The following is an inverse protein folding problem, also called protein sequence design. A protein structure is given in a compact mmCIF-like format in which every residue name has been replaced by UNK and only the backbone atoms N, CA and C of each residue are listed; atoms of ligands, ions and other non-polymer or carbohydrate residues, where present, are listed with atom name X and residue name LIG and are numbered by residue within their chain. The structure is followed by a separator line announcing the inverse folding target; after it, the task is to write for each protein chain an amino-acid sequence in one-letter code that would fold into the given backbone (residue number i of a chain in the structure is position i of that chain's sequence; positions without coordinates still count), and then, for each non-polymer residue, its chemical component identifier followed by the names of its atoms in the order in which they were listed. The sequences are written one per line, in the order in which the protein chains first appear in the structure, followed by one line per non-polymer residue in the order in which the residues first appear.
data_IF_801044521525
#
_entry.id   IF_801044521525
#
_cell.length_a   1.000
_cell.length_b   1.000
_cell.length_c   1.000
_cell.angle_alpha   90.00
_cell.angle_beta   90.00
_cell.angle_gamma   90.00
#
_symmetry.space_group_name_H-M   'P 1'
#
loop_
_entity.id
_entity.type
_entity.pdbx_description
1 polymer ?
#
# COMPACT_ATOMS: atom_id res chain seq x y z
N UNK A 1 -69.02 23.03 -15.71
CA UNK A 1 -67.97 22.62 -14.85
C UNK A 1 -66.98 21.82 -15.85
N UNK A 2 -65.89 21.44 -16.01
CA UNK A 2 -65.34 20.53 -17.03
C UNK A 2 -64.36 19.32 -15.53
N UNK A 3 -64.92 18.38 -15.69
CA UNK A 3 -64.34 17.52 -14.85
C UNK A 3 -63.05 16.42 -15.53
N UNK A 4 -62.10 16.33 -14.95
CA UNK A 4 -61.36 15.50 -15.11
C UNK A 4 -61.42 13.97 -15.70
N UNK A 5 -61.10 13.35 -16.59
CA UNK A 5 -60.79 11.97 -16.97
C UNK A 5 -60.48 11.05 -15.83
N UNK A 6 -61.10 10.51 -15.62
CA UNK A 6 -60.60 9.83 -14.42
C UNK A 6 -59.79 8.51 -14.93
N UNK A 7 -59.68 8.27 -16.03
CA UNK A 7 -58.38 7.46 -17.11
C UNK A 7 -57.05 8.44 -17.21
N UNK A 8 -57.76 9.85 -17.42
CA UNK A 8 -56.32 10.57 -17.49
C UNK A 8 -55.52 10.45 -16.14
N UNK A 9 -56.42 10.80 -15.43
CA UNK A 9 -55.74 10.88 -13.57
C UNK A 9 -55.25 9.41 -13.55
N UNK A 10 -55.77 8.59 -13.55
CA UNK A 10 -55.34 7.16 -13.34
C UNK A 10 -53.89 6.80 -14.10
N UNK A 11 -53.97 7.11 -15.38
CA UNK A 11 -52.89 7.25 -16.66
C UNK A 11 -51.69 8.17 -15.56
N UNK A 12 -51.60 9.24 -15.09
CA UNK A 12 -50.79 9.81 -14.61
C UNK A 12 -50.22 9.70 -13.53
N UNK A 13 -50.88 9.48 -12.26
CA UNK A 13 -50.87 8.47 -10.83
C UNK A 13 -49.87 7.21 -11.67
N UNK A 14 -50.16 6.31 -12.17
CA UNK A 14 -49.48 5.03 -12.75
C UNK A 14 -48.35 5.60 -13.37
N UNK A 15 -48.43 6.55 -13.76
CA UNK A 15 -46.90 6.78 -14.59
C UNK A 15 -45.70 7.71 -13.16
N UNK A 16 -46.33 8.37 -12.47
CA UNK A 16 -45.56 9.36 -11.37
C UNK A 16 -45.07 7.97 -10.27
N UNK A 17 -46.26 6.62 -10.31
CA UNK A 17 -45.71 5.87 -9.23
C UNK A 17 -44.42 4.85 -9.76
N UNK A 18 -44.70 4.73 -10.93
CA UNK A 18 -44.08 3.71 -11.86
C UNK A 18 -42.38 4.69 -12.14
N UNK A 19 -42.21 6.14 -12.41
CA UNK A 19 -40.73 7.13 -11.92
C UNK A 19 -40.42 7.06 -10.68
N UNK A 20 -41.65 6.80 -9.62
CA UNK A 20 -41.12 7.05 -8.39
C UNK A 20 -40.43 5.19 -8.38
N UNK A 21 -40.97 4.49 -9.00
CA UNK A 21 -40.31 2.73 -8.26
C UNK A 21 -38.92 2.60 -8.72
N UNK A 22 -38.85 3.49 -10.26
CA UNK A 22 -37.86 3.71 -10.71
C UNK A 22 -36.50 4.38 -9.84
N UNK A 23 -36.99 5.36 -9.24
CA UNK A 23 -35.88 6.79 -8.54
C UNK A 23 -35.33 5.88 -7.65
N UNK A 24 -36.80 4.63 -6.75
CA UNK A 24 -36.00 4.30 -5.97
C UNK A 24 -35.11 2.99 -6.01
N UNK A 25 -35.20 2.38 -6.85
CA UNK A 25 -34.11 1.14 -7.43
C UNK A 25 -33.60 2.00 -8.10
N UNK A 26 -33.03 2.99 -8.46
CA UNK A 26 -31.59 3.83 -9.06
C UNK A 26 -30.69 3.83 -7.34
N UNK A 27 -32.00 4.38 -6.67
CA UNK A 27 -31.03 4.95 -5.69
C UNK A 27 -30.64 3.62 -4.95
N UNK A 28 -31.15 2.70 -4.82
CA UNK A 28 -30.68 1.26 -3.82
C UNK A 28 -29.61 0.78 -4.75
N UNK A 29 -29.54 1.11 -5.91
CA UNK A 29 -28.42 0.41 -6.64
C UNK A 29 -27.09 1.20 -6.35
N UNK A 30 -27.40 2.59 -6.47
CA UNK A 30 -26.40 3.55 -5.85
C UNK A 30 -25.65 3.57 -5.09
N UNK A 31 -26.72 3.33 -3.66
CA UNK A 31 -26.29 3.16 -2.63
C UNK A 31 -25.39 1.59 -2.33
N UNK A 32 -25.78 0.99 -2.97
CA UNK A 32 -25.08 -0.80 -2.99
C UNK A 32 -23.43 -0.24 -3.68
N UNK A 33 -23.41 0.45 -4.94
CA UNK A 33 -22.23 0.80 -5.49
C UNK A 33 -21.16 1.94 -4.42
N UNK A 34 -22.15 2.66 -4.30
CA UNK A 34 -21.01 3.38 -2.81
C UNK A 34 -20.84 2.56 -1.66
N UNK A 35 -21.59 1.51 -1.23
CA UNK A 35 -20.81 0.90 -0.27
C UNK A 35 -19.64 -0.08 -1.07
N UNK A 36 -19.75 -0.63 -2.20
CA UNK A 36 -18.96 -1.76 -2.78
C UNK A 36 -17.65 -0.48 -3.05
N UNK A 37 -17.69 0.51 -3.49
CA UNK A 37 -16.61 1.28 -3.43
C UNK A 37 -15.85 1.98 -2.51
N UNK A 38 -16.59 2.10 -1.10
CA UNK A 38 -16.38 2.40 0.03
C UNK A 38 -15.10 1.05 0.61
N UNK A 39 -16.01 0.13 0.23
CA UNK A 39 -14.96 -1.38 0.80
C UNK A 39 -13.92 -1.58 -0.07
N UNK A 40 -13.45 -1.14 -1.51
CA UNK A 40 -12.55 -1.10 -2.06
C UNK A 40 -11.77 -0.37 -1.43
N UNK A 41 -12.11 0.77 -1.20
CA UNK A 41 -11.10 2.08 -0.91
C UNK A 41 -10.24 1.67 0.19
N UNK A 42 -11.22 0.97 0.92
CA UNK A 42 -10.34 0.43 2.33
C UNK A 42 -9.64 -0.63 2.15
N UNK A 43 -9.66 -1.58 1.54
CA UNK A 43 -8.62 -2.39 1.32
C UNK A 43 -7.85 -1.80 0.57
N UNK A 44 -7.47 -1.05 -0.54
CA UNK A 44 -6.83 -0.69 -0.65
C UNK A 44 -5.73 0.50 -0.10
N UNK A 45 -6.13 0.56 1.14
CA UNK A 45 -5.74 1.85 1.77
C UNK A 45 -5.00 1.00 3.25
N UNK A 46 -5.82 -0.19 3.30
CA UNK A 46 -5.02 -1.24 4.19
C UNK A 46 -3.78 -2.00 3.25
N UNK A 47 -4.00 -2.53 2.31
CA UNK A 47 -2.42 -2.97 0.83
C UNK A 47 -1.88 -1.22 0.85
N UNK A 48 -1.71 -0.49 0.72
CA UNK A 48 -0.85 0.83 0.91
C UNK A 48 -0.18 1.40 2.40
N UNK A 49 -0.40 0.43 3.45
CA UNK A 49 -0.30 0.65 4.64
C UNK A 49 1.06 -0.48 4.90
N UNK A 50 0.27 -1.40 4.08
CA UNK A 50 0.91 -3.08 4.16
C UNK A 50 2.24 -2.62 3.53
N UNK A 51 2.15 -1.97 2.14
CA UNK A 51 3.57 -1.99 1.37
C UNK A 51 4.44 -0.79 1.81
N UNK A 52 3.99 0.22 2.54
CA UNK A 52 4.32 1.39 2.95
C UNK A 52 5.62 0.62 4.68
N UNK A 53 4.89 -0.18 5.59
CA UNK A 53 5.57 -0.78 6.20
C UNK A 53 6.76 -2.41 5.52
N UNK A 54 6.37 -2.77 4.97
CA UNK A 54 7.14 -3.47 4.05
C UNK A 54 8.64 -2.96 3.54
N UNK A 55 8.24 -1.81 3.16
CA UNK A 55 9.39 -0.82 2.13
C UNK A 55 9.89 -0.37 3.50
N UNK A 56 9.65 0.31 4.38
CA UNK A 56 10.36 1.10 5.59
C UNK A 56 11.34 -0.39 6.36
N UNK A 57 10.50 -1.37 6.43
CA UNK A 57 11.06 -3.02 7.07
C UNK A 57 12.29 -3.08 6.00
N UNK A 58 12.12 -3.25 4.79
CA UNK A 58 13.69 -3.61 3.66
C UNK A 58 14.34 -2.37 3.52
N UNK A 59 14.04 -1.50 4.23
CA UNK A 59 15.06 -0.18 4.25
C UNK A 59 15.88 -0.37 5.34
N UNK A 60 15.02 -0.46 6.89
CA UNK A 60 15.70 -0.77 7.87
C UNK A 60 16.57 -2.22 7.63
N UNK A 61 16.53 -3.41 7.06
CA UNK A 61 17.40 -4.42 6.49
C UNK A 61 18.49 -4.17 5.99
N UNK A 62 18.30 -2.88 4.70
CA UNK A 62 19.07 -2.85 4.24
C UNK A 62 20.51 -1.96 4.25
N UNK A 63 19.87 -1.27 5.36
CA UNK A 63 20.97 -0.10 6.09
C UNK A 63 21.69 -1.32 7.22
N UNK A 64 20.93 -2.05 7.72
CA UNK A 64 21.86 -2.77 9.01
C UNK A 64 22.52 -3.67 7.61
N UNK A 65 22.48 -4.48 6.46
CA UNK A 65 23.44 -5.17 6.05
C UNK A 65 24.51 -4.91 5.22
N UNK A 66 24.20 -3.08 4.88
CA UNK A 66 25.10 -2.21 4.47
C UNK A 66 26.25 -2.00 5.66
N UNK A 67 25.41 -1.78 7.15
CA UNK A 67 26.77 -1.61 8.11
C UNK A 67 27.55 -2.64 8.65
N UNK A 68 26.99 -4.12 8.53
CA UNK A 68 27.24 -5.04 8.58
C UNK A 68 28.42 -5.62 7.86
N UNK A 69 28.00 -5.31 6.48
CA UNK A 69 29.29 -5.45 5.88
C UNK A 69 30.66 -4.51 5.71
N UNK A 70 29.94 -3.16 6.28
CA UNK A 70 31.41 -2.29 6.62
C UNK A 70 32.09 -2.92 7.77
N UNK A 71 31.60 -3.16 8.86
CA UNK A 71 32.06 -3.61 9.59
C UNK A 71 33.03 -4.61 9.83
N UNK A 72 32.52 -5.48 8.72
CA UNK A 72 33.03 -7.23 8.44
C UNK A 72 34.80 -6.49 7.71
N UNK A 73 34.47 -5.30 6.49
CA UNK A 73 35.31 -4.88 6.02
C UNK A 73 36.48 -4.27 6.66
N UNK A 74 36.35 -3.59 7.33
CA UNK A 74 36.94 -2.42 8.00
C UNK A 74 37.78 -3.79 9.47
N UNK A 75 37.29 -4.73 9.77
CA UNK A 75 37.73 -5.68 10.48
C UNK A 75 38.95 -6.30 9.41
N UNK A 76 38.38 -6.65 8.30
CA UNK A 76 39.16 -7.54 7.35
C UNK A 76 40.24 -6.78 6.64
N UNK A 77 40.34 -5.52 6.85
CA UNK A 77 41.09 -4.64 6.62
C UNK A 77 42.55 -4.54 7.63
N UNK A 78 41.66 -4.04 8.94
CA UNK A 78 42.26 -4.29 10.15
C UNK A 78 43.38 -5.59 10.73
N UNK A 79 42.85 -6.91 10.18
CA UNK A 79 43.73 -7.93 10.14
C UNK A 79 44.84 -8.17 9.12
N UNK A 80 44.49 -7.76 7.90
CA UNK A 80 45.69 -7.80 6.73
C UNK A 80 46.46 -6.53 6.89
N UNK A 81 46.01 -5.32 7.54
CA UNK A 81 47.27 -4.25 8.33
C UNK A 81 48.08 -5.14 9.25
N UNK A 82 47.05 -5.96 10.29
CA UNK A 82 48.18 -6.86 11.43
C UNK A 82 48.93 -7.77 10.80
N UNK A 83 48.67 -8.37 9.86
CA UNK A 83 49.22 -9.38 9.37
C UNK A 83 50.82 -9.07 8.60
N UNK A 84 50.34 -7.83 7.60
CA UNK A 84 51.44 -7.31 7.03
C UNK A 84 52.44 -6.68 8.12
N UNK A 85 52.06 -6.02 9.24
CA UNK A 85 53.41 -5.61 10.23
C UNK A 85 54.01 -7.03 10.92
N UNK A 86 53.00 -7.94 10.73
CA UNK A 86 54.07 -9.25 11.60
C UNK A 86 54.63 -10.09 10.69
N UNK A 87 54.35 -9.93 9.72
CA UNK A 87 55.33 -10.11 8.18
C UNK A 87 56.42 -8.83 8.31
N UNK A 88 56.35 -8.18 7.79
CA UNK A 88 57.58 -6.92 8.35
C UNK A 88 58.07 -6.90 9.39
N UNK A 89 57.68 -7.05 10.46
CA UNK A 89 58.59 -6.98 11.70
C UNK A 89 59.69 -8.56 11.78
N UNK A 90 58.97 -9.85 11.30
CA UNK A 90 59.69 -10.85 11.56
C UNK A 90 60.83 -11.10 10.47
N UNK A 91 60.73 -10.76 9.26
CA UNK A 91 61.32 -9.85 8.04
C UNK A 91 62.52 -9.20 8.99
N UNK A 92 62.49 -8.43 9.38
CA UNK A 92 63.56 -8.04 10.02
C UNK A 92 64.18 -7.98 11.34
N UNK A 93 63.27 -9.50 11.89
CA UNK A 93 64.26 -9.87 12.96
C UNK A 93 65.09 -11.09 12.27
N UNK A 94 64.33 -11.73 10.91
CA UNK A 94 65.51 -12.52 10.25
C UNK A 94 66.85 -11.98 9.75
N UNK A 95 66.70 -10.85 9.20
CA UNK A 95 67.85 -9.87 8.69
C UNK A 95 68.75 -9.38 9.42
N UNK A 96 68.62 -9.63 11.11
CA UNK A 96 69.45 -9.29 11.86
C UNK A 96 70.32 -10.74 12.20
#
# INVERSE_FOLDING_TARGET
MRSYNIDEVQAFLDKVASEMEELINKKEALEQEVERLNNKVSEFQKIEKDLQDTLIKAQENSTKTLESAKSQTNLLIKEAENKASQILENANKSAE
#
